data_IF_025292765380
#
_entry.id   IF_025292765380
#
_cell.length_a   1.000
_cell.length_b   1.000
_cell.length_c   1.000
_cell.angle_alpha   90.00
_cell.angle_beta   90.00
_cell.angle_gamma   90.00
#
_symmetry.space_group_name_H-M   'P 1'
#
loop_
_entity.id
_entity.type
_entity.pdbx_description
1 polymer ?
#
# COMPACT_ATOMS: atom_id res chain seq x y z
N UNK A 1 13.74 -15.71 -36.48
CA UNK A 1 13.30 -14.29 -36.82
C UNK A 1 12.07 -13.91 -35.71
N UNK A 2 12.45 -13.43 -35.17
CA UNK A 2 11.60 -12.98 -33.85
C UNK A 2 11.67 -11.37 -33.67
N UNK A 3 10.93 -11.17 -33.92
CA UNK A 3 10.34 -9.49 -34.02
C UNK A 3 10.61 -8.82 -32.35
N UNK A 4 11.74 -8.35 -31.99
CA UNK A 4 11.97 -6.96 -30.79
C UNK A 4 11.10 -5.91 -30.98
N UNK A 5 9.76 -5.96 -31.01
CA UNK A 5 8.95 -4.48 -31.23
C UNK A 5 8.98 -3.80 -29.65
N UNK A 6 10.17 -3.18 -29.48
CA UNK A 6 10.19 -2.15 -28.02
C UNK A 6 9.16 -1.30 -28.60
N UNK A 7 8.73 -0.78 -27.97
CA UNK A 7 7.61 0.36 -27.66
C UNK A 7 7.49 1.31 -26.50
N UNK A 8 8.30 2.79 -26.66
CA UNK A 8 8.68 3.52 -25.49
C UNK A 8 7.33 4.61 -25.23
N UNK A 9 6.08 3.95 -24.36
CA UNK A 9 5.05 5.07 -24.61
C UNK A 9 5.13 5.77 -22.95
N UNK A 10 5.53 7.31 -23.05
CA UNK A 10 5.73 7.74 -21.88
C UNK A 10 4.33 8.52 -21.60
N UNK A 11 3.28 8.66 -21.23
CA UNK A 11 2.23 9.42 -21.13
C UNK A 11 2.92 11.05 -20.66
N UNK A 12 2.30 11.80 -21.14
CA UNK A 12 2.45 13.63 -21.49
C UNK A 12 1.97 13.85 -19.81
N UNK A 13 2.56 14.51 -19.11
CA UNK A 13 2.81 14.94 -18.11
C UNK A 13 2.91 16.74 -18.30
N UNK A 14 1.83 17.55 -18.00
CA UNK A 14 2.07 19.10 -17.95
C UNK A 14 3.09 19.83 -17.52
N UNK A 15 3.75 20.85 -17.54
CA UNK A 15 4.88 21.36 -17.14
C UNK A 15 4.23 22.40 -16.32
N UNK A 16 4.21 21.79 -14.56
CA UNK A 16 4.31 22.45 -13.58
C UNK A 16 5.10 24.28 -13.21
N UNK A 17 4.16 25.01 -13.77
CA UNK A 17 4.80 26.33 -13.61
C UNK A 17 5.07 26.76 -12.15
N UNK A 18 5.54 26.34 -10.88
CA UNK A 18 5.39 26.80 -9.36
C UNK A 18 7.01 26.77 -9.12
N UNK A 19 7.55 27.68 -9.21
CA UNK A 19 8.51 28.15 -8.17
C UNK A 19 8.30 28.36 -6.95
N UNK A 20 8.39 27.09 -6.38
CA UNK A 20 8.27 27.07 -4.63
C UNK A 20 9.75 27.55 -3.96
N UNK A 21 9.74 28.37 -2.97
CA UNK A 21 10.80 28.41 -2.15
C UNK A 21 11.69 27.48 -1.15
N UNK A 22 12.75 27.38 -1.58
CA UNK A 22 13.42 26.42 -0.48
C UNK A 22 12.61 25.65 0.34
N UNK A 23 13.11 24.32 -0.22
CA UNK A 23 13.38 23.00 1.70
C UNK A 23 14.00 22.18 0.90
N UNK A 24 15.13 21.93 1.67
CA UNK A 24 16.21 20.75 2.05
C UNK A 24 15.12 19.39 1.84
N UNK A 25 15.85 18.77 0.83
CA UNK A 25 15.34 17.25 1.12
C UNK A 25 16.30 16.59 -0.35
N UNK A 26 16.58 15.29 0.22
CA UNK A 26 17.79 14.41 -0.26
C UNK A 26 17.23 14.20 -1.80
N UNK A 27 18.02 14.34 -2.67
CA UNK A 27 18.01 13.91 -4.11
C UNK A 27 18.37 12.31 -4.58
N UNK A 28 17.03 11.70 -4.75
CA UNK A 28 17.72 10.38 -5.41
C UNK A 28 17.94 10.74 -6.89
N UNK A 29 18.96 10.29 -7.19
CA UNK A 29 19.64 10.54 -8.34
C UNK A 29 19.14 9.20 -9.29
N UNK A 30 18.28 9.80 -9.92
CA UNK A 30 17.92 9.10 -11.67
C UNK A 30 17.63 10.68 -12.25
N UNK A 31 19.18 11.28 -12.81
CA UNK A 31 18.70 12.16 -13.63
C UNK A 31 19.54 11.72 -15.01
N UNK A 32 18.08 11.01 -16.01
CA UNK A 32 18.01 10.95 -17.19
C UNK A 32 18.83 12.57 -17.82
N UNK A 33 19.93 12.10 -18.58
CA UNK A 33 20.21 13.92 -18.55
C UNK A 33 19.93 14.08 -19.79
N UNK A 34 19.55 15.32 -19.42
CA UNK A 34 18.60 16.24 -20.38
C UNK A 34 19.72 16.86 -20.86
N UNK A 35 19.62 16.33 -22.33
CA UNK A 35 20.32 16.94 -23.73
C UNK A 35 20.02 18.11 -23.80
N UNK A 36 19.03 18.91 -23.25
CA UNK A 36 18.99 20.12 -23.15
C UNK A 36 19.94 21.09 -22.64
N UNK A 37 20.73 20.40 -21.45
CA UNK A 37 21.85 21.20 -21.02
C UNK A 37 23.15 20.52 -21.32
N UNK A 38 23.30 19.82 -22.37
CA UNK A 38 24.64 19.17 -22.65
C UNK A 38 25.28 20.25 -23.61
N UNK A 39 26.56 20.62 -22.88
CA UNK A 39 27.10 21.28 -23.27
C UNK A 39 27.75 21.62 -25.01
N UNK A 40 27.62 19.73 -25.18
CA UNK A 40 28.24 19.69 -26.79
C UNK A 40 26.75 19.35 -27.67
N UNK A 41 25.67 19.96 -26.83
CA UNK A 41 24.61 19.91 -28.40
C UNK A 41 24.54 21.31 -28.27
N UNK A 42 25.28 21.65 -29.61
CA UNK A 42 24.79 23.16 -30.50
C UNK A 42 23.11 23.34 -30.55
N UNK A 43 22.39 24.27 -29.94
CA UNK A 43 20.88 24.63 -30.28
C UNK A 43 20.80 26.00 -30.75
N UNK A 44 19.96 26.33 -31.86
CA UNK A 44 19.89 27.32 -32.64
C UNK A 44 19.63 26.98 -34.24
N UNK A 45 19.21 27.84 -35.24
CA UNK A 45 18.95 28.13 -36.42
C UNK A 45 20.13 28.56 -37.06
N UNK A 46 20.90 27.95 -37.82
CA UNK A 46 22.45 28.34 -38.36
C UNK A 46 22.12 29.44 -38.72
N UNK A 47 21.41 30.30 -38.89
CA UNK A 47 20.83 31.63 -39.83
C UNK A 47 20.93 32.87 -38.64
N UNK A 48 20.86 32.20 -37.25
CA UNK A 48 20.73 33.42 -36.17
C UNK A 48 22.28 34.09 -36.10
N UNK A 49 23.24 33.11 -36.25
CA UNK A 49 24.66 33.86 -36.19
C UNK A 49 24.95 35.02 -36.99
N UNK A 50 24.55 34.70 -38.64
CA UNK A 50 24.88 35.68 -39.41
C UNK A 50 24.18 36.92 -39.09
N UNK A 51 23.17 36.91 -38.32
CA UNK A 51 22.21 38.30 -37.80
C UNK A 51 22.96 39.16 -36.90
N UNK A 52 23.39 38.28 -36.16
CA UNK A 52 23.82 38.92 -34.87
C UNK A 52 25.72 39.78 -35.05
N UNK A 53 25.99 39.60 -36.45
CA UNK A 53 26.96 40.31 -36.58
C UNK A 53 26.53 41.94 -37.03
N UNK A 54 24.75 42.28 -37.33
CA UNK A 54 24.70 43.40 -37.56
C UNK A 54 24.10 44.22 -36.65
N UNK A 55 23.92 43.45 -35.48
CA UNK A 55 23.13 44.33 -34.48
C UNK A 55 24.02 45.01 -33.49
N UNK A 56 25.44 44.51 -33.65
CA UNK A 56 26.69 44.93 -32.19
C UNK A 56 26.96 46.54 -32.97
N UNK A 57 27.35 47.32 -34.45
CA UNK A 57 27.73 47.73 -34.43
C UNK A 57 26.54 49.60 -34.18
N UNK A 58 25.50 49.30 -33.58
CA UNK A 58 24.42 50.39 -33.33
C UNK A 58 24.52 50.95 -31.66
N UNK A 59 25.26 50.15 -31.11
CA UNK A 59 25.24 50.60 -29.09
C UNK A 59 26.26 50.77 -28.73
N UNK A 60 27.68 51.47 -29.65
CA UNK A 60 28.51 51.23 -28.80
C UNK A 60 29.40 52.69 -29.01
N UNK A 61 28.23 53.63 -28.34
CA UNK A 61 28.44 55.24 -27.84
C UNK A 61 28.01 55.70 -26.70
N UNK A 62 28.63 55.15 -25.49
CA UNK A 62 28.15 55.64 -24.60
C UNK A 62 30.10 55.36 -23.37
N UNK A 63 30.04 56.81 -22.79
CA UNK A 63 30.85 56.55 -21.58
C UNK A 63 32.49 56.32 -21.75
N UNK A 64 33.00 57.40 -22.04
CA UNK A 64 35.27 56.98 -21.57
C UNK A 64 35.36 57.15 -20.27
N UNK A 65 36.32 56.17 -19.81
CA UNK A 65 37.52 56.81 -19.03
C UNK A 65 39.01 55.94 -19.24
N UNK A 66 40.06 56.76 -19.09
CA UNK A 66 41.43 56.83 -19.79
C UNK A 66 42.24 55.80 -18.81
N UNK A 67 43.08 55.45 -19.48
CA UNK A 67 44.48 55.81 -20.05
C UNK A 67 45.04 54.67 -21.29
N UNK A 68 45.72 55.17 -22.09
CA UNK A 68 46.66 54.34 -23.19
C UNK A 68 47.61 54.00 -22.65
N UNK A 69 48.11 53.12 -23.02
CA UNK A 69 49.69 52.65 -23.33
C UNK A 69 49.96 51.00 -23.59
N UNK A 70 50.27 50.70 -24.67
CA UNK A 70 51.10 49.75 -25.28
C UNK A 70 50.61 49.29 -26.37
N UNK A 71 51.43 48.99 -27.32
CA UNK A 71 51.29 48.41 -28.88
C UNK A 71 50.71 47.19 -29.01
N UNK A 72 49.95 46.69 -29.68
CA UNK A 72 50.06 45.60 -30.98
C UNK A 72 49.00 45.53 -31.76
N UNK A 73 49.87 45.53 -32.75
CA UNK A 73 48.77 45.46 -34.44
C UNK A 73 48.53 44.52 -34.17
N UNK A 74 47.45 44.16 -35.43
CA UNK A 74 46.68 43.10 -35.87
C UNK A 74 46.99 41.95 -36.08
N UNK A 75 47.13 41.48 -34.93
CA UNK A 75 47.04 39.89 -35.50
C UNK A 75 46.46 38.99 -36.01
N UNK A 76 46.33 39.10 -37.21
CA UNK A 76 45.83 38.37 -38.06
C UNK A 76 45.39 36.74 -37.70
N UNK A 77 44.71 36.40 -37.15
CA UNK A 77 43.87 35.04 -36.92
C UNK A 77 44.36 33.87 -38.09
N UNK A 78 45.58 33.06 -37.90
CA UNK A 78 45.39 32.20 -38.71
C UNK A 78 44.32 30.78 -39.00
N UNK A 79 43.29 30.62 -39.51
CA UNK A 79 42.65 29.81 -39.32
C UNK A 79 43.03 28.50 -39.56
N UNK A 80 42.96 27.70 -38.72
CA UNK A 80 43.16 26.41 -39.04
C UNK A 80 42.11 25.58 -39.77
N UNK A 81 42.24 25.23 -41.13
CA UNK A 81 41.32 24.28 -41.78
C UNK A 81 41.56 23.25 -41.59
N UNK A 82 40.31 22.94 -41.41
CA UNK A 82 39.83 21.45 -40.69
C UNK A 82 39.20 20.22 -41.48
N UNK A 83 39.44 19.27 -41.67
CA UNK A 83 38.92 18.01 -42.04
C UNK A 83 37.71 17.58 -42.45
N UNK A 84 36.51 18.72 -42.14
CA UNK A 84 35.18 19.18 -42.03
C UNK A 84 34.79 20.02 -42.90
N UNK A 85 35.92 21.08 -43.56
CA UNK A 85 35.83 21.66 -44.75
C UNK A 85 35.73 21.45 -46.01
N UNK A 86 34.06 21.73 -46.62
CA UNK A 86 34.55 21.14 -48.14
C UNK A 86 35.17 22.08 -49.67
N UNK A 87 36.08 21.20 -50.00
CA UNK A 87 36.79 22.31 -50.88
C UNK A 87 35.24 23.36 -51.84
N UNK A 88 35.73 24.98 -51.72
CA UNK A 88 35.05 25.50 -52.44
C UNK A 88 36.22 25.37 -53.95
N UNK A 89 35.85 24.67 -54.46
CA UNK A 89 36.63 25.21 -55.91
C UNK A 89 36.11 23.37 -56.85
N UNK A 90 35.23 23.12 -57.35
CA UNK A 90 34.64 22.15 -58.45
C UNK A 90 34.31 23.04 -59.16
N UNK A 91 35.30 23.67 -60.22
CA UNK A 91 35.35 24.31 -61.41
C UNK A 91 35.02 22.98 -62.30
N UNK A 92 34.24 22.63 -62.61
CA UNK A 92 33.83 21.51 -63.60
C UNK A 92 32.67 22.27 -64.88
N UNK A 93 33.75 22.62 -65.45
CA UNK A 93 33.07 23.22 -66.43
C UNK A 93 34.13 23.14 -67.95
N UNK A 94 34.31 22.37 -68.28
CA UNK A 94 34.95 22.37 -69.71
C UNK A 94 34.24 23.04 -70.87
N UNK A 95 34.33 23.38 -71.54
CA UNK A 95 33.72 24.32 -72.34
C UNK A 95 33.82 23.67 -74.26
N UNK A 96 32.87 22.77 -74.30
CA UNK A 96 32.69 22.18 -75.39
C UNK A 96 32.74 22.98 -76.55
N UNK A 97 33.73 23.10 -77.34
CA UNK A 97 33.02 24.04 -78.91
C UNK A 97 32.26 22.98 -79.60
N UNK A 98 30.76 23.68 -79.27
CA UNK A 98 29.91 23.66 -80.17
C UNK A 98 30.39 24.21 -82.23
N UNK A 99 31.36 25.00 -82.92
CA UNK A 99 31.75 25.50 -83.17
C UNK A 99 31.60 24.54 -84.97
N UNK A 100 31.77 23.09 -84.74
CA UNK A 100 31.71 21.95 -85.64
C UNK A 100 30.10 21.82 -85.92
N UNK A 101 29.23 21.97 -85.14
CA UNK A 101 27.78 21.50 -85.59
C UNK A 101 26.66 22.61 -85.71
N UNK A 102 27.53 24.26 -85.68
CA UNK A 102 26.54 25.25 -86.04
C UNK A 102 26.75 25.96 -87.57
N UNK A 103 26.28 24.84 -88.52
CA UNK A 103 25.96 25.20 -89.64
C UNK A 103 24.41 25.00 -89.73
N UNK A 104 24.01 26.24 -89.75
CA UNK A 104 22.70 26.83 -90.65
C UNK A 104 22.35 26.80 -91.95
N UNK A 105 21.36 25.09 -92.62
CA UNK A 105 21.75 25.28 -93.73
C UNK A 105 20.78 25.86 -93.79
N UNK A 106 20.72 27.23 -94.89
CA UNK A 106 20.46 27.84 -95.60
C UNK A 106 19.92 27.68 -96.77
N UNK A 107 18.54 27.53 -97.41
CA UNK A 107 18.79 27.11 -98.68
C UNK A 107 19.16 27.99 -99.51
N UNK A 108 19.55 27.14 -100.60
CA UNK A 108 20.47 27.85 -102.12
C UNK A 108 19.16 28.91 -102.56
N UNK A 109 19.02 30.04 -103.10
CA UNK A 109 17.95 30.52 -103.96
C UNK A 109 19.20 30.85 -104.92
N UNK A 110 18.90 30.25 -106.22
CA UNK A 110 19.43 29.92 -107.58
C UNK A 110 18.87 31.57 -108.02
N UNK A 111 20.42 32.02 -108.32
CA UNK A 111 20.41 33.83 -108.87
C UNK A 111 20.68 33.33 -110.27
N UNK A 112 19.85 33.76 -111.39
CA UNK A 112 20.31 33.70 -112.20
C UNK A 112 20.32 35.11 -113.29
N UNK A 113 21.89 35.23 -112.60
CA UNK A 113 22.58 36.76 -113.47
C UNK A 113 23.00 36.48 -115.30
N UNK A 114 21.82 37.61 -115.87
CA UNK A 114 21.93 38.07 -117.21
C UNK A 114 22.50 38.92 -117.19
N UNK A 115 24.32 38.69 -117.98
CA UNK A 115 24.95 39.50 -117.97
C UNK A 115 25.11 39.87 -119.96
N UNK A 116 25.14 40.94 -120.42
CA UNK A 116 25.58 41.43 -121.99
C UNK A 116 26.64 40.75 -122.67
N UNK A 117 26.64 40.43 -123.73
CA UNK A 117 27.80 39.46 -124.56
C UNK A 117 28.79 41.04 -124.82
N UNK A 118 30.07 41.12 -124.43
CA UNK A 118 30.95 41.80 -124.55
C UNK A 118 32.65 41.09 -124.89
N UNK A 119 32.85 40.65 -125.63
CA UNK A 119 33.88 39.21 -126.08
C UNK A 119 35.24 40.64 -125.74
N UNK A 120 35.42 39.84 -124.83
CA UNK A 120 37.65 40.72 -124.45
C UNK A 120 38.18 39.33 -125.23
N UNK A 121 38.52 39.86 -126.07
CA UNK A 121 39.71 39.09 -127.14
C UNK A 121 40.67 38.35 -126.09
N UNK A 122 40.11 36.78 -125.85
CA UNK A 122 41.40 35.98 -125.27
C UNK A 122 42.50 35.57 -126.03
N UNK A 123 43.45 36.09 -125.49
CA UNK A 123 44.94 35.65 -125.94
C UNK A 123 45.21 34.28 -126.23
N UNK A 124 45.58 33.73 -127.25
CA UNK A 124 45.86 32.28 -127.79
C UNK A 124 46.92 31.99 -127.13
N UNK A 125 46.83 31.01 -125.93
CA UNK A 125 48.00 30.54 -124.61
C UNK A 125 48.03 29.16 -125.20
N UNK A 126 47.39 28.50 -126.36
CA UNK A 126 47.93 27.54 -127.12
C UNK A 126 49.36 26.68 -127.15
N UNK A 127 50.65 28.04 -127.18
CA UNK A 127 51.98 27.29 -127.03
C UNK A 127 52.54 27.84 -125.68
N UNK A 128 51.69 28.04 -124.41
CA UNK A 128 52.69 28.59 -123.79
C UNK A 128 52.66 27.21 -122.36
N UNK A 129 53.40 26.28 -122.55
CA UNK A 129 53.66 25.13 -121.84
C UNK A 129 54.77 26.09 -120.94
N UNK A 130 54.63 26.16 -119.75
CA UNK A 130 55.65 26.47 -118.84
C UNK A 130 56.59 25.94 -118.92
N UNK A 131 58.12 26.50 -118.99
CA UNK A 131 59.03 26.02 -119.30
C UNK A 131 59.37 25.38 -117.91
N UNK A 132 59.66 23.97 -117.56
CA UNK A 132 59.53 23.25 -116.51
C UNK A 132 61.59 22.81 -116.52
N UNK A 133 61.83 23.56 -115.88
CA UNK A 133 63.20 23.12 -115.78
C UNK A 133 63.57 21.63 -115.69
N UNK A 134 64.20 21.20 -116.26
CA UNK A 134 64.87 19.24 -115.58
C UNK A 134 65.86 19.52 -114.57
N UNK A 135 65.31 18.69 -113.33
CA UNK A 135 66.35 18.99 -111.98
C UNK A 135 67.55 19.01 -112.21
N UNK A 136 68.33 20.37 -112.48
CA UNK A 136 69.75 19.98 -112.58
C UNK A 136 70.15 20.35 -111.65
N UNK A 137 70.44 19.12 -110.63
CA UNK A 137 70.83 18.72 -108.89
C UNK A 137 71.38 17.41 -109.09
N UNK A 138 72.46 17.39 -108.34
CA UNK A 138 72.77 15.99 -107.94
C UNK A 138 72.30 15.19 -106.98
N UNK A 139 71.67 14.61 -106.65
CA UNK A 139 70.48 14.06 -105.66
C UNK A 139 71.33 13.46 -104.90
N UNK A 140 71.70 13.80 -103.23
CA UNK A 140 72.37 13.00 -102.53
C UNK A 140 71.35 12.64 -101.41
N UNK A 141 71.40 11.30 -101.69
CA UNK A 141 70.92 10.82 -99.74
C UNK A 141 72.08 10.53 -98.94
N UNK A 142 71.73 11.01 -97.79
CA UNK A 142 73.16 10.48 -96.84
C UNK A 142 72.03 9.90 -95.78
N UNK A 143 72.44 8.76 -95.46
CA UNK A 143 72.24 7.86 -94.16
C UNK A 143 72.90 7.12 -92.93
N UNK A 144 72.73 7.63 -91.98
CA UNK A 144 73.81 7.34 -90.59
C UNK A 144 73.48 5.44 -90.69
N UNK A 145 75.11 4.93 -90.94
CA UNK A 145 75.28 3.53 -91.08
C UNK A 145 75.70 3.00 -89.65
N UNK A 146 75.31 2.23 -89.29
CA UNK A 146 75.66 1.54 -87.72
C UNK A 146 76.85 1.57 -87.38
N UNK A 147 77.83 1.43 -88.46
CA UNK A 147 79.41 1.70 -88.19
C UNK A 147 79.58 3.14 -87.66
N UNK A 148 78.67 4.03 -87.71
CA UNK A 148 79.47 5.46 -87.62
C UNK A 148 79.31 5.37 -85.81
N UNK A 149 79.02 4.45 -85.35
CA UNK A 149 79.45 4.48 -83.94
C UNK A 149 78.71 5.63 -83.02
N UNK A 150 77.49 6.69 -83.16
CA UNK A 150 76.53 7.82 -83.05
C UNK A 150 76.20 7.64 -82.00
N UNK A 151 76.38 6.16 -81.14
CA UNK A 151 75.57 5.62 -80.12
C UNK A 151 76.57 5.51 -79.11
N UNK A 152 76.46 6.33 -77.94
CA UNK A 152 77.46 6.71 -76.92
C UNK A 152 76.72 6.02 -75.38
N UNK A 153 77.25 5.12 -75.22
CA UNK A 153 76.29 3.96 -74.12
C UNK A 153 76.76 4.72 -72.91
N UNK A 154 77.35 5.17 -72.45
CA UNK A 154 77.55 5.69 -71.14
C UNK A 154 76.97 7.00 -70.90
N UNK A 155 76.69 7.67 -72.19
CA UNK A 155 75.31 9.06 -72.09
C UNK A 155 74.36 8.39 -72.10
N UNK A 156 73.91 7.60 -72.74
CA UNK A 156 72.15 7.20 -72.68
C UNK A 156 71.97 6.51 -71.52
N UNK A 157 72.46 5.74 -71.17
CA UNK A 157 72.58 4.68 -70.16
C UNK A 157 72.43 5.71 -68.64
N UNK A 158 72.56 6.94 -68.63
CA UNK A 158 72.99 7.49 -67.13
C UNK A 158 71.48 7.79 -66.90
N UNK A 159 70.61 8.59 -67.40
CA UNK A 159 69.07 8.66 -67.44
C UNK A 159 68.53 7.50 -66.76
N UNK A 160 69.07 6.71 -67.57
CA UNK A 160 68.25 5.17 -66.78
C UNK A 160 68.54 4.08 -65.40
N UNK A 161 69.98 4.60 -65.31
CA UNK A 161 70.65 4.25 -64.05
C UNK A 161 70.54 5.24 -62.68
N UNK A 162 70.06 6.52 -63.44
CA UNK A 162 69.79 7.42 -62.17
C UNK A 162 68.24 7.71 -61.75
N UNK A 163 67.75 6.80 -62.70
CA UNK A 163 65.71 6.72 -62.18
C UNK A 163 66.22 5.02 -61.47
N UNK A 164 66.82 4.28 -61.41
CA UNK A 164 66.93 3.25 -61.06
C UNK A 164 67.46 3.29 -59.98
N UNK A 165 68.73 3.78 -59.11
CA UNK A 165 68.80 3.81 -58.43
C UNK A 165 68.61 5.20 -57.00
N UNK A 166 67.64 6.34 -57.79
CA UNK A 166 66.77 7.07 -57.25
C UNK A 166 65.83 6.35 -56.50
N UNK A 167 64.78 5.48 -57.67
CA UNK A 167 63.36 4.59 -56.86
C UNK A 167 64.37 3.41 -56.08
N UNK A 168 65.37 2.70 -55.78
CA UNK A 168 65.51 1.91 -55.12
C UNK A 168 66.16 2.44 -54.08
N UNK A 169 66.65 3.44 -53.72
CA UNK A 169 66.94 4.55 -52.68
C UNK A 169 65.62 4.91 -51.93
N UNK A 170 64.82 5.79 -52.77
CA UNK A 170 63.79 6.17 -52.27
C UNK A 170 62.80 4.73 -51.47
N UNK A 171 62.45 3.93 -52.46
CA UNK A 171 61.46 2.54 -52.39
C UNK A 171 62.55 1.85 -50.76
N UNK A 172 63.83 1.91 -50.72
CA UNK A 172 64.51 1.03 -49.33
C UNK A 172 64.30 2.12 -48.11
N UNK A 173 64.13 3.45 -48.75
CA UNK A 173 64.48 4.38 -47.52
C UNK A 173 62.67 4.60 -46.77
N UNK A 174 61.73 4.26 -47.53
CA UNK A 174 60.54 4.03 -46.76
C UNK A 174 59.82 3.16 -46.63
N UNK A 175 60.49 1.74 -47.13
CA UNK A 175 60.31 0.24 -46.37
C UNK A 175 60.92 0.71 -44.65
N UNK A 176 62.23 1.21 -45.01
CA UNK A 176 62.50 1.52 -43.15
C UNK A 176 61.83 2.41 -42.46
N UNK A 177 61.38 3.46 -42.63
CA UNK A 177 60.41 4.04 -42.12
C UNK A 177 59.57 3.57 -42.12
N UNK A 178 58.69 2.80 -42.73
CA UNK A 178 57.34 1.97 -42.65
C UNK A 178 57.28 1.00 -41.25
N UNK A 179 59.14 0.23 -41.07
CA UNK A 179 58.50 -1.09 -40.07
C UNK A 179 59.00 0.19 -39.05
N UNK A 180 59.61 0.77 -38.95
CA UNK A 180 60.21 1.72 -37.45
C UNK A 180 58.49 2.40 -37.26
N UNK A 181 57.58 2.69 -38.11
CA UNK A 181 56.67 3.27 -37.70
C UNK A 181 56.07 1.90 -37.25
N UNK A 182 55.72 0.91 -37.91
CA UNK A 182 55.11 -0.20 -37.34
C UNK A 182 55.60 -0.81 -36.01
N UNK A 183 56.64 -1.07 -35.93
CA UNK A 183 57.64 -1.28 -34.28
C UNK A 183 56.54 -0.01 -33.10
N UNK A 184 56.48 1.30 -33.71
CA UNK A 184 56.17 2.07 -32.69
C UNK A 184 55.01 1.74 -32.69
N UNK A 185 54.07 1.26 -33.46
CA UNK A 185 52.80 1.22 -33.05
C UNK A 185 52.28 -0.11 -32.53
N UNK A 186 52.68 -1.05 -32.60
CA UNK A 186 52.74 -1.88 -31.68
C UNK A 186 53.35 -2.09 -30.66
N UNK A 187 54.50 -1.40 -30.13
CA UNK A 187 54.63 -0.76 -28.79
C UNK A 187 53.76 0.01 -28.24
N UNK A 188 53.13 0.92 -28.78
CA UNK A 188 52.14 1.70 -28.12
C UNK A 188 50.80 1.15 -28.05
N UNK A 189 50.34 0.12 -28.91
CA UNK A 189 49.54 -0.78 -28.68
C UNK A 189 49.08 -1.73 -27.25
N UNK A 190 50.86 -2.58 -27.35
CA UNK A 190 51.38 -3.41 -26.12
C UNK A 190 50.80 -2.36 -24.98
N UNK A 191 51.59 -0.89 -24.84
CA UNK A 191 51.08 -0.12 -24.04
C UNK A 191 49.68 -0.17 -23.37
N UNK A 192 48.88 0.05 -24.46
CA UNK A 192 47.85 0.74 -24.24
C UNK A 192 46.71 -0.78 -23.97
N UNK A 193 47.42 -1.71 -24.29
CA UNK A 193 46.51 -2.76 -23.81
C UNK A 193 46.46 -3.60 -22.81
N UNK A 194 47.93 -3.05 -22.09
CA UNK A 194 48.36 -3.14 -20.64
C UNK A 194 47.62 -2.47 -19.78
N UNK A 195 47.44 -0.86 -20.10
CA UNK A 195 46.79 -0.28 -19.29
C UNK A 195 45.84 -0.53 -18.92
N UNK A 196 45.07 -0.65 -20.17
CA UNK A 196 43.56 -0.86 -19.93
C UNK A 196 42.89 -2.61 -19.69
N UNK A 197 44.13 -3.25 -19.19
CA UNK A 197 43.85 -4.58 -18.22
C UNK A 197 44.23 -4.42 -16.95
N UNK A 198 44.81 -3.89 -16.54
CA UNK A 198 45.10 -3.07 -15.37
C UNK A 198 43.90 -2.38 -14.88
N UNK A 199 43.09 -1.07 -15.84
CA UNK A 199 42.87 -0.59 -15.30
C UNK A 199 41.14 -1.60 -15.29
N UNK A 200 40.99 -1.91 -15.98
CA UNK A 200 39.25 -3.41 -15.99
C UNK A 200 39.73 -3.88 -14.81
N UNK A 201 41.21 -4.33 -14.12
CA UNK A 201 41.14 -5.07 -12.73
C UNK A 201 40.82 -4.29 -11.76
N UNK A 202 41.40 -3.30 -11.82
CA UNK A 202 41.29 -2.14 -10.39
C UNK A 202 39.16 -1.89 -10.53
N UNK A 203 39.52 -1.14 -11.88
CA UNK A 203 37.43 -1.57 -11.66
C UNK A 203 36.73 -2.56 -11.59
N UNK A 204 37.21 -3.84 -11.56
CA UNK A 204 36.55 -5.30 -11.02
C UNK A 204 36.75 -5.38 -9.50
N UNK A 205 38.11 -4.72 -8.96
CA UNK A 205 38.20 -4.99 -7.73
C UNK A 205 37.11 -4.03 -6.63
N UNK A 206 37.38 -2.59 -7.30
CA UNK A 206 36.28 -1.65 -6.78
C UNK A 206 34.92 -2.31 -6.96
N UNK A 207 34.43 -2.80 -8.40
CA UNK A 207 32.41 -3.51 -8.31
C UNK A 207 32.46 -4.23 -7.29
N UNK A 208 33.25 -5.22 -7.10
CA UNK A 208 33.52 -6.17 -5.83
C UNK A 208 33.38 -5.98 -4.50
N UNK A 209 34.22 -4.83 -4.21
CA UNK A 209 34.16 -4.04 -2.79
C UNK A 209 32.87 -4.02 -2.84
N UNK A 210 32.56 -2.68 -3.48
CA UNK A 210 31.15 -1.70 -3.57
C UNK A 210 29.93 -3.36 -3.37
N UNK A 211 29.99 -4.11 -4.27
CA UNK A 211 29.08 -5.58 -4.06
C UNK A 211 29.19 -5.71 -2.78
N UNK A 212 29.92 -5.70 -2.09
CA UNK A 212 30.16 -6.65 -0.99
C UNK A 212 29.98 -5.53 0.46
N UNK A 213 30.05 -4.21 0.49
CA UNK A 213 29.45 -3.02 1.12
C UNK A 213 27.97 -3.09 0.83
N UNK A 214 27.72 -2.87 -0.23
CA UNK A 214 25.77 -3.09 -0.32
C UNK A 214 25.24 -4.59 0.11
N UNK A 215 26.23 -5.54 0.16
CA UNK A 215 25.42 -6.45 0.92
C UNK A 215 24.99 -6.48 2.55
N UNK A 216 26.59 -6.62 3.01
CA UNK A 216 26.46 -6.09 4.15
C UNK A 216 25.75 -4.78 4.93
N UNK A 217 25.38 -4.05 3.97
CA UNK A 217 24.38 -2.78 4.37
C UNK A 217 23.21 -3.21 4.43
N UNK A 218 22.39 -3.89 3.28
CA UNK A 218 21.18 -4.48 3.08
C UNK A 218 21.34 -5.36 4.24
N UNK A 219 21.79 -6.20 4.78
CA UNK A 219 21.87 -7.77 5.67
C UNK A 219 21.43 -6.42 7.15
N UNK A 220 22.54 -5.67 7.54
CA UNK A 220 22.55 -4.73 8.59
C UNK A 220 20.82 -3.92 8.61
N UNK A 221 20.62 -3.69 7.35
CA UNK A 221 18.95 -2.62 7.02
C UNK A 221 18.10 -3.99 7.57
N UNK A 222 17.90 -5.23 7.06
CA UNK A 222 17.01 -6.41 7.37
C UNK A 222 17.12 -6.41 8.86
N UNK A 223 17.98 -6.62 9.32
CA UNK A 223 18.76 -6.99 11.04
C UNK A 223 17.78 -5.51 11.86
N UNK A 224 18.40 -4.77 11.22
CA UNK A 224 17.55 -3.15 12.10
C UNK A 224 15.69 -3.04 12.19
N UNK A 225 15.51 -3.43 10.50
CA UNK A 225 13.85 -3.58 10.79
C UNK A 225 13.16 -4.82 11.37
N UNK A 226 13.79 -5.81 12.02
CA UNK A 226 13.63 -6.73 12.44
C UNK A 226 13.52 -6.51 14.10
N UNK A 227 14.86 -5.70 14.56
CA UNK A 227 14.81 -5.69 16.15
C UNK A 227 13.60 -4.30 16.07
N UNK A 228 13.50 -3.57 15.35
CA UNK A 228 11.65 -2.34 15.12
C UNK A 228 10.71 -3.17 15.44
N UNK A 229 10.50 -4.04 14.86
CA UNK A 229 9.50 -4.71 14.78
C UNK A 229 9.19 -5.41 16.06
N UNK A 230 10.32 -6.33 16.74
CA UNK A 230 10.23 -7.10 17.93
C UNK A 230 10.04 -5.84 19.33
N UNK A 231 11.05 -4.79 19.08
CA UNK A 231 10.98 -3.46 20.33
C UNK A 231 9.81 -2.92 19.94
N UNK A 232 8.39 -2.69 18.86
CA UNK A 232 7.27 -2.44 18.88
C UNK A 232 6.44 -3.41 19.09
N UNK A 233 6.70 -4.70 19.16
CA UNK A 233 5.67 -5.66 19.50
C UNK A 233 5.85 -5.65 20.98
N UNK A 234 6.88 -6.32 21.61
CA UNK A 234 7.08 -5.40 23.55
C UNK A 234 6.92 -4.50 23.57
N UNK A 235 6.64 -3.24 23.44
CA UNK A 235 6.47 -2.44 23.82
C UNK A 235 5.22 -2.70 24.00
N UNK A 236 4.28 -3.04 22.59
CA UNK A 236 2.67 -3.14 22.82
C UNK A 236 2.21 -4.44 24.01
N UNK A 237 3.19 -5.14 24.11
CA UNK A 237 2.85 -6.20 25.11
C UNK A 237 3.60 -5.71 26.47
N UNK A 238 4.14 -4.90 27.23
CA UNK A 238 4.52 -4.16 28.20
C UNK A 238 3.51 -3.43 28.17
N UNK A 239 2.56 -2.18 27.51
CA UNK A 239 1.56 -1.44 27.58
C UNK A 239 0.53 -2.24 27.66
N UNK A 240 0.08 -3.63 27.46
CA UNK A 240 -1.01 -4.28 27.93
C UNK A 240 -0.93 -4.65 29.31
N UNK A 241 -0.10 -5.18 29.43
CA UNK A 241 0.37 -5.85 30.66
C UNK A 241 0.09 -4.95 31.58
N UNK A 242 0.72 -3.58 31.60
CA UNK A 242 0.29 -2.35 32.93
C UNK A 242 -0.84 -1.38 32.45
N UNK A 243 -1.62 -1.47 31.64
CA UNK A 243 -3.04 -1.11 31.80
C UNK A 243 -3.74 -2.54 32.35
N UNK A 244 -3.80 -4.11 32.08
CA UNK A 244 -4.41 -4.67 32.68
C UNK A 244 -4.06 -4.72 34.04
N UNK A 245 -2.63 -4.78 34.63
CA UNK A 245 -2.54 -4.69 36.16
C UNK A 245 -3.53 -3.66 36.54
N UNK A 246 -3.66 -2.34 36.18
CA UNK A 246 -4.03 -1.23 36.90
C UNK A 246 -6.07 -1.64 36.74
N UNK A 247 -6.30 -2.24 35.31
CA UNK A 247 -7.52 -2.12 35.39
C UNK A 247 -8.26 -3.52 35.95
N UNK A 248 -7.31 -4.69 36.09
CA UNK A 248 -7.71 -5.70 36.84
C UNK A 248 -8.09 -5.53 38.53
N UNK A 249 -7.36 -4.54 39.25
CA UNK A 249 -7.10 -4.09 40.37
C UNK A 249 -8.79 -3.35 40.52
N UNK A 250 -8.91 -2.20 39.72
CA UNK A 250 -10.39 -1.92 39.74
C UNK A 250 -11.78 -2.69 39.53
N UNK A 251 -11.58 -3.45 38.76
CA UNK A 251 -12.50 -4.13 38.00
C UNK A 251 -12.95 -5.05 39.57
N UNK A 252 -11.76 -5.55 39.51
CA UNK A 252 -12.17 -6.71 41.17
C UNK A 252 -12.35 -5.92 42.19
N UNK A 253 -11.89 -4.29 42.82
CA UNK A 253 -12.70 -3.32 43.86
C UNK A 253 -13.92 -3.17 43.28
N UNK A 254 -14.60 -2.55 42.12
CA UNK A 254 -16.16 -2.93 41.36
C UNK A 254 -16.76 -3.70 41.44
N UNK A 255 -16.50 -5.07 41.27
CA UNK A 255 -17.45 -6.23 40.83
C UNK A 255 -17.59 -6.55 42.45
N UNK A 256 -16.49 -6.54 43.33
CA UNK A 256 -16.97 -7.51 44.35
C UNK A 256 -17.98 -6.42 45.19
N UNK A 257 -17.72 -5.15 45.15
CA UNK A 257 -18.59 -4.12 45.61
C UNK A 257 -20.39 -4.39 45.08
N UNK A 258 -19.87 -4.74 43.50
CA UNK A 258 -21.57 -4.67 42.99
C UNK A 258 -21.86 -6.16 43.07
N UNK A 259 -21.28 -6.98 43.20
CA UNK A 259 -21.80 -8.23 43.87
C UNK A 259 -21.89 -8.34 45.06
N UNK A 260 -21.67 -7.80 46.44
CA UNK A 260 -21.77 -7.58 47.50
C UNK A 260 -23.30 -6.79 48.27
N UNK A 261 -23.08 -5.86 46.88
CA UNK A 261 -24.30 -4.73 46.65
C UNK A 261 -25.97 -5.22 46.33
N UNK A 262 -25.54 -6.67 45.32
CA UNK A 262 -26.45 -7.37 44.85
C UNK A 262 -26.75 -8.89 46.01
N UNK A 263 -26.17 -8.73 46.88
CA UNK A 263 -26.10 -9.87 47.98
C UNK A 263 -25.79 -11.18 47.49
N UNK A 264 -24.76 -11.46 46.43
CA UNK A 264 -24.18 -12.63 46.14
C UNK A 264 -22.55 -12.95 47.32
N UNK A 265 -21.96 -11.99 47.64
CA UNK A 265 -20.83 -12.13 48.58
C UNK A 265 -22.22 -11.70 50.23
N UNK A 266 -22.70 -12.87 50.83
CA UNK A 266 -23.20 -13.22 52.67
C UNK A 266 -22.13 -13.36 53.14
N UNK A 267 -22.73 -12.81 54.30
CA UNK A 267 -21.93 -13.50 55.33
C UNK A 267 -22.83 -14.94 56.01
N UNK A 268 -22.20 -16.24 55.62
CA UNK A 268 -22.72 -17.11 56.10
C UNK A 268 -23.23 -17.39 57.28
N UNK A 269 -22.58 -16.92 58.30
CA UNK A 269 -22.96 -17.15 59.67
C UNK A 269 -24.83 -16.28 60.17
N UNK A 270 -24.60 -15.13 59.39
CA UNK A 270 -26.06 -14.05 59.56
C UNK A 270 -27.16 -15.03 58.63
N UNK A 271 -26.95 -15.77 57.59
CA UNK A 271 -28.00 -16.32 56.62
C UNK A 271 -28.10 -17.89 57.15
N UNK A 272 -27.07 -18.16 58.17
CA UNK A 272 -27.72 -19.38 58.62
C UNK A 272 -28.48 -19.13 60.34
N UNK A 273 -28.18 -18.11 60.48
CA UNK A 273 -28.70 -17.80 61.73
C UNK A 273 -30.65 -17.38 61.18
N UNK A 274 -30.88 -16.48 60.20
CA UNK A 274 -32.26 -15.74 59.56
C UNK A 274 -32.83 -17.51 58.40
N UNK A 275 -32.25 -18.31 58.28
CA UNK A 275 -32.37 -19.36 57.48
C UNK A 275 -32.52 -20.40 58.38
N UNK A 276 -31.85 -21.06 59.78
CA UNK A 276 -32.02 -22.10 60.29
C UNK A 276 -32.65 -21.64 61.86
N UNK A 277 -31.91 -20.71 62.54
CA UNK A 277 -32.10 -20.02 63.97
C UNK A 277 -33.57 -19.62 64.07
N UNK A 278 -33.59 -18.66 63.07
CA UNK A 278 -34.93 -18.02 63.15
C UNK A 278 -36.12 -19.03 63.00
N UNK A 279 -36.50 -19.63 62.38
CA UNK A 279 -37.26 -20.50 61.93
C UNK A 279 -37.02 -21.97 63.18
N UNK A 280 -36.24 -22.03 63.74
CA UNK A 280 -36.47 -23.24 65.14
C UNK A 280 -36.93 -22.18 66.05
N UNK A 281 -36.73 -20.86 66.52
CA UNK A 281 -37.41 -20.27 67.44
C UNK A 281 -38.55 -19.51 67.25
N UNK A 282 -38.74 -19.27 65.55
CA UNK A 282 -40.28 -19.19 65.46
C UNK A 282 -41.35 -20.62 65.79
N UNK A 283 -40.87 -21.54 65.20
CA UNK A 283 -41.24 -23.31 65.64
C UNK A 283 -41.38 -23.65 67.78
N UNK A 284 -40.40 -22.88 68.22
CA UNK A 284 -40.35 -23.05 69.29
C UNK A 284 -41.43 -22.91 69.86
N UNK A 285 -41.30 -20.64 69.85
CA UNK A 285 -42.15 -20.18 70.47
C UNK A 285 -43.92 -20.68 69.90
N UNK A 286 -43.76 -20.99 68.74
CA UNK A 286 -45.34 -21.41 68.17
C UNK A 286 -45.68 -23.18 69.21
N UNK A 287 -44.70 -23.74 69.34
CA UNK A 287 -45.37 -25.19 70.52
C UNK A 287 -45.54 -24.46 72.19
N UNK A 288 -44.75 -23.24 71.86
CA UNK A 288 -45.26 -22.90 73.76
C UNK A 288 -46.39 -22.19 73.71
N UNK A 289 -46.79 -21.43 72.44
CA UNK A 289 -48.11 -20.59 72.16
C UNK A 289 -49.18 -21.64 72.41
N UNK A 290 -48.87 -23.05 71.31
CA UNK A 290 -50.31 -24.01 71.44
C UNK A 290 -49.89 -24.53 72.86
N UNK A 291 -49.21 -24.89 73.37
CA UNK A 291 -49.50 -25.65 74.87
C UNK A 291 -50.03 -24.78 75.63
N UNK A 292 -50.03 -23.71 75.78
CA UNK A 292 -50.44 -22.48 76.53
C UNK A 292 -51.46 -22.39 75.76
N UNK A 293 -52.53 -22.80 74.82
CA UNK A 293 -53.75 -22.38 74.04
C UNK A 293 -54.47 -23.29 74.80
N UNK A 294 -53.61 -24.90 74.27
CA UNK A 294 -54.03 -25.70 74.58
C UNK A 294 -54.65 -26.14 76.11
N UNK A 295 -53.67 -25.72 77.09
CA UNK A 295 -53.89 -25.58 78.66
C UNK A 295 -54.97 -24.77 78.81
N UNK A 296 -55.52 -23.72 78.23
CA UNK A 296 -56.12 -22.37 78.16
C UNK A 296 -57.70 -23.32 78.12
N UNK A 297 -57.65 -23.73 77.04
CA UNK A 297 -58.62 -24.80 76.47
C UNK A 297 -59.39 -25.66 77.86
N UNK A 298 -58.34 -26.36 78.06
CA UNK A 298 -58.58 -27.43 79.11
C UNK A 298 -59.10 -26.83 80.14
N UNK A 299 -58.72 -25.42 80.77
CA UNK A 299 -59.09 -25.25 82.04
C UNK A 299 -60.40 -24.31 81.48
N UNK A 300 -61.21 -23.78 80.32
CA UNK A 300 -62.17 -23.51 80.15
C UNK A 300 -62.70 -24.56 80.16
N UNK A 301 -62.56 -26.05 80.11
CA UNK A 301 -63.27 -26.82 79.99
C UNK A 301 -63.67 -27.73 81.30
N UNK A 302 -62.82 -27.44 81.78
CA UNK A 302 -62.81 -27.99 83.11
C UNK A 302 -63.61 -26.75 84.10
N UNK A 303 -63.78 -25.44 83.97
CA UNK A 303 -65.10 -24.54 84.70
C UNK A 303 -65.98 -25.00 83.79
N UNK A 304 -65.89 -25.05 82.95
CA UNK A 304 -67.42 -25.33 82.37
C UNK A 304 -68.30 -26.41 82.57
N UNK A 305 -67.43 -27.69 82.80
CA UNK A 305 -67.99 -28.98 83.42
C UNK A 305 -68.28 -28.99 84.69
N UNK A 306 -67.18 -28.04 85.64
CA UNK A 306 -67.94 -27.64 87.17
C UNK A 306 -68.97 -26.38 87.20
N UNK A 307 -68.85 -25.40 86.41
CA UNK A 307 -70.21 -24.67 86.24
C UNK A 307 -71.55 -25.79 86.22
N UNK A 308 -71.55 -26.63 85.04
CA UNK A 308 -72.53 -27.18 84.68
C UNK A 308 -72.72 -28.64 85.40
N UNK A 309 -71.66 -29.09 86.15
CA UNK A 309 -72.01 -29.44 87.42
C UNK A 309 -72.68 -29.50 88.99
N UNK A 310 -72.20 -27.87 88.82
CA UNK A 310 -73.15 -27.03 89.89
C UNK A 310 -74.39 -26.77 89.58
N UNK A 311 -74.32 -26.29 88.17
CA UNK A 311 -76.10 -26.31 87.90
C UNK A 311 -77.38 -27.11 88.24
N UNK A 312 -76.18 -28.48 87.93
CA UNK A 312 -77.13 -29.43 87.87
C UNK A 312 -77.42 -29.60 89.65
N UNK A 313 -76.67 -29.78 90.44
CA UNK A 313 -76.54 -29.97 91.29
C UNK A 313 -77.31 -29.24 92.39
N UNK A 314 -77.34 -27.76 91.76
CA UNK A 314 -79.00 -26.80 92.53
C UNK A 314 -79.90 -26.94 92.05
N UNK A 315 -80.18 -27.24 91.03
CA UNK A 315 -81.24 -28.24 89.80
C UNK A 315 -82.07 -29.58 91.37
N UNK A 316 -80.93 -30.29 91.15
CA UNK A 316 -81.66 -31.12 91.90
C UNK A 316 -81.60 -30.69 93.37
N UNK A 317 -81.55 -30.17 94.18
CA UNK A 317 -81.77 -29.35 95.49
C UNK A 317 -82.67 -28.85 95.12
N UNK A 318 -83.16 -27.63 94.10
CA UNK A 318 -84.28 -26.95 93.99
C UNK A 318 -85.37 -27.80 93.90
N UNK A 319 -85.56 -29.27 93.18
CA UNK A 319 -86.60 -30.89 93.47
C UNK A 319 -86.91 -31.43 94.72
N UNK A 320 -85.97 -30.84 95.79
CA UNK A 320 -86.25 -31.13 96.92
C UNK A 320 -87.22 -30.75 98.08
N UNK A 321 -87.81 -29.40 97.01
CA UNK A 321 -88.53 -28.81 97.61
C UNK A 321 -89.97 -29.20 97.09
N UNK A 322 -89.89 -30.00 95.76
CA UNK A 322 -91.47 -30.51 95.37
C UNK A 322 -91.60 -32.23 95.78
N UNK A 323 -90.42 -32.82 96.75
CA UNK A 323 -90.80 -33.87 96.76
C UNK A 323 -92.05 -34.29 97.91
N UNK A 324 -92.79 -35.73 97.37
CA UNK A 324 -93.93 -35.76 98.04
C UNK A 324 -93.33 -37.50 98.13
N UNK A 325 -93.65 -38.06 99.42
CA UNK A 325 -93.34 -39.66 99.33
C UNK A 325 -92.31 -40.44 98.63
N UNK A 326 -91.17 -39.60 99.08
CA UNK A 326 -89.89 -39.83 98.03
C UNK A 326 -89.89 -39.98 96.99
N UNK A 327 -90.91 -39.44 95.95
CA UNK A 327 -90.74 -39.15 94.30
C UNK A 327 -91.27 -38.02 94.11
N UNK A 328 -90.24 -37.64 93.17
CA UNK A 328 -91.04 -36.44 92.01
C UNK A 328 -91.40 -36.49 90.80
N UNK A 329 -92.43 -35.59 90.44
CA UNK A 329 -92.32 -35.11 89.44
C UNK A 329 -91.92 -33.81 89.05
N UNK A 330 -91.40 -33.68 87.76
CA UNK A 330 -91.10 -32.74 87.28
C UNK A 330 -90.93 -32.28 85.70
N UNK A 331 -92.01 -31.01 85.14
CA UNK A 331 -92.15 -30.92 83.75
C UNK A 331 -90.82 -31.06 83.19
N UNK A 332 -90.83 -31.44 81.50
CA UNK A 332 -89.91 -31.65 80.61
C UNK A 332 -89.95 -30.42 79.42
N UNK A 333 -89.11 -29.33 79.07
CA UNK A 333 -89.54 -28.00 78.92
C UNK A 333 -89.02 -28.71 76.64
N UNK A 334 -87.93 -29.62 77.10
CA UNK A 334 -86.92 -29.85 75.98
C UNK A 334 -86.97 -31.82 75.31
N UNK A 335 -87.73 -32.40 75.68
CA UNK A 335 -87.54 -33.29 75.37
C UNK A 335 -89.04 -33.18 74.36
N UNK A 336 -88.95 -34.08 73.11
CA UNK A 336 -89.87 -34.48 71.91
C UNK A 336 -90.86 -35.42 72.37
N UNK A 337 -91.88 -35.01 72.66
CA UNK A 337 -93.33 -35.93 72.97
C UNK A 337 -93.12 -36.54 74.76
N UNK A 338 -92.75 -36.44 75.53
CA UNK A 338 -93.48 -35.92 77.32
C UNK A 338 -93.15 -34.45 77.74
N UNK A 339 -94.61 -34.17 78.21
CA UNK A 339 -94.94 -33.41 79.07
C UNK A 339 -93.94 -32.98 80.59
N UNK A 340 -94.23 -34.10 80.86
CA UNK A 340 -93.65 -34.21 82.50
C UNK A 340 -92.81 -35.91 82.29
N UNK A 341 -91.85 -36.11 83.19
CA UNK A 341 -91.32 -36.83 83.65
C UNK A 341 -92.04 -37.35 85.39
N UNK A 342 -92.20 -38.25 85.72
CA UNK A 342 -92.58 -38.79 87.13
C UNK A 342 -93.68 -39.74 87.05
N UNK A 343 -94.10 -40.10 88.22
CA UNK A 343 -93.32 -40.17 89.73
C UNK A 343 -92.05 -41.29 89.72
N UNK A 344 -90.90 -40.32 89.91
CA UNK A 344 -89.55 -40.72 90.05
C UNK A 344 -89.15 -40.95 91.51
N UNK A 345 -87.96 -42.32 91.79
CA UNK A 345 -87.50 -42.16 93.07
C UNK A 345 -86.35 -40.83 92.98
N UNK A 346 -86.43 -40.09 93.96
CA UNK A 346 -85.70 -39.01 94.53
C UNK A 346 -84.27 -39.48 94.98
N UNK A 347 -82.97 -38.81 94.43
CA UNK A 347 -81.65 -39.37 94.89
C UNK A 347 -81.17 -37.76 94.68
N UNK A 348 -80.52 -37.57 96.14
CA UNK A 348 -79.36 -36.36 95.92
C UNK A 348 -78.10 -36.68 95.17
N UNK A 349 -78.02 -38.06 95.30
CA UNK A 349 -76.73 -38.23 93.94
C UNK A 349 -77.24 -38.20 92.65
N UNK A 350 -76.53 -37.27 91.58
CA UNK A 350 -76.92 -37.26 90.51
C UNK A 350 -76.94 -37.86 89.60
N UNK A 351 -76.07 -38.94 89.34
CA UNK A 351 -75.69 -40.16 88.30
C UNK A 351 -76.95 -41.13 88.73
N UNK A 352 -77.07 -41.26 90.04
CA UNK A 352 -78.37 -42.24 90.64
C UNK A 352 -79.72 -41.59 90.37
N UNK A 353 -80.08 -40.52 90.53
CA UNK A 353 -81.37 -39.88 89.88
C UNK A 353 -81.30 -39.67 88.15
N UNK A 354 -80.50 -39.58 87.53
CA UNK A 354 -79.91 -40.02 86.36
C UNK A 354 -80.37 -41.23 86.02
N UNK A 355 -80.10 -42.23 86.59
CA UNK A 355 -80.37 -43.79 86.32
C UNK A 355 -82.03 -44.03 87.09
N UNK A 356 -82.31 -43.50 87.94
CA UNK A 356 -83.88 -43.25 88.17
C UNK A 356 -84.58 -42.69 87.16
N UNK A 357 -84.22 -41.97 86.03
CA UNK A 357 -85.00 -40.86 85.45
C UNK A 357 -85.07 -41.92 83.69
N UNK A 358 -83.84 -42.61 83.60
CA UNK A 358 -83.78 -43.41 82.28
C UNK A 358 -84.58 -44.59 83.02
N UNK A 359 -84.45 -45.29 83.99
CA UNK A 359 -85.26 -46.70 83.77
C UNK A 359 -86.81 -46.18 84.16
N UNK A 360 -87.00 -45.25 84.39
CA UNK A 360 -89.01 -44.91 84.84
C UNK A 360 -88.92 -44.42 82.88
N UNK A 361 -88.19 -43.71 82.12
CA UNK A 361 -88.68 -43.19 81.19
C UNK A 361 -88.77 -44.34 80.10
N UNK A 362 -87.25 -45.59 80.07
CA UNK A 362 -87.56 -47.22 79.45
C UNK A 362 -88.99 -47.44 79.18
N UNK A 363 -89.60 -47.26 80.68
CA UNK A 363 -90.47 -48.35 81.62
C UNK A 363 -91.86 -47.78 80.54
N UNK A 364 -91.88 -46.16 80.29
CA UNK A 364 -93.21 -45.09 80.47
C UNK A 364 -92.60 -44.72 78.77
N UNK A 365 -92.46 -44.73 78.54
CA UNK A 365 -91.55 -43.94 76.81
C UNK A 365 -90.74 -44.46 75.96
N UNK A 366 -90.68 -45.89 75.54
CA UNK A 366 -89.55 -46.59 75.06
C UNK A 366 -89.16 -46.03 73.45
N UNK A 367 -90.07 -45.12 72.88
CA UNK A 367 -89.66 -44.15 71.95
C UNK A 367 -88.54 -42.64 71.76
N UNK A 368 -88.16 -42.60 73.05
CA UNK A 368 -87.90 -41.48 73.29
C UNK A 368 -85.95 -41.88 73.81
N UNK A 369 -85.32 -41.32 72.46
CA UNK A 369 -83.94 -41.28 72.21
C UNK A 369 -83.10 -40.90 73.68
N UNK A 370 -82.22 -41.44 74.63
CA UNK A 370 -81.35 -40.75 75.72
C UNK A 370 -80.59 -39.63 74.79
N UNK A 371 -80.64 -38.81 75.50
CA UNK A 371 -79.36 -37.40 75.39
C UNK A 371 -77.98 -38.01 75.32
N UNK A 372 -76.87 -37.31 74.99
CA UNK A 372 -75.49 -37.66 75.10
C UNK A 372 -74.85 -37.52 76.69
N UNK A 373 -75.86 -36.39 76.59
CA UNK A 373 -75.34 -35.81 78.10
C UNK A 373 -75.94 -36.53 79.62
N UNK A 374 -77.48 -36.97 79.25
CA UNK A 374 -78.14 -37.75 80.27
C UNK A 374 -79.07 -36.62 80.00
N UNK A 375 -80.34 -36.88 80.36
CA UNK A 375 -81.72 -36.36 80.87
C UNK A 375 -81.62 -35.00 81.49
N UNK A 376 -81.23 -35.37 82.90
CA UNK A 376 -80.59 -33.85 83.68
C UNK A 376 -80.04 -33.11 83.25
N UNK A 377 -79.26 -33.35 82.81
CA UNK A 377 -78.14 -32.22 82.03
C UNK A 377 -78.96 -31.49 80.31
N UNK A 378 -79.88 -32.20 80.10
CA UNK A 378 -80.55 -31.65 79.24
C UNK A 378 -81.94 -31.14 79.63
N UNK A 379 -82.39 -31.58 80.35
CA UNK A 379 -83.10 -30.65 81.33
C UNK A 379 -82.51 -29.23 81.79
N UNK A 380 -81.48 -29.08 81.98
CA UNK A 380 -81.15 -28.20 83.29
C UNK A 380 -80.35 -27.31 81.73
N UNK A 381 -80.03 -27.82 80.78
CA UNK A 381 -79.31 -27.02 79.44
C UNK A 381 -80.85 -26.64 78.90
N UNK A 382 -81.94 -26.68 79.33
CA UNK A 382 -83.18 -26.31 78.37
C UNK A 382 -83.63 -24.77 79.23
N UNK A 383 -83.47 -25.19 80.62
CA UNK A 383 -83.78 -24.26 81.57
C UNK A 383 -82.40 -22.95 81.29
N UNK A 384 -83.51 -21.95 80.06
CA UNK A 384 -82.37 -21.04 79.90
C UNK A 384 -82.79 -19.54 81.14
#
# INVERSE_FOLDING_TARGET
>A
MDDLQYSFVAKPRAVQNARGKHRKKEKASNAVFNIMNDPRVARGSVYAAANSIHIKRDNAARVSQIPPNQSSGPQKSFKKQTIFEAPTTLQTFFPVDLSANLIEHTPHVDETEVSTQTDTFLPNNKHKKPFVLKKTGIEASTEIAESDGLFDFDVEVSPLLTVLVNKTLRQAMCEVEWEDELKHIALYLEELHTNKALDAEAVRELVAQAKKAYAIKDAEKVEQRRRVQESALVDEKVAAVSLSRLLMSQVVEDTTVALTAQGVFYDPLRRQVEGNFMAWMYSAADTIVKTKQSARLLVEDMVRSSLQHQRLLHYVDSLHTQVHDNMVTFPVANVPGLDAIGPVLYSRNVPEFDRHIDAWVHENAPTVARPPVGFLADIVAGIK
#
